data_IF_056242270811
#
_entry.id   IF_056242270811
#
_cell.length_a   1.000
_cell.length_b   1.000
_cell.length_c   1.000
_cell.angle_alpha   90.00
_cell.angle_beta   90.00
_cell.angle_gamma   90.00
#
_symmetry.space_group_name_H-M   'P 1'
#
loop_
_entity.id
_entity.type
_entity.pdbx_description
1 polymer ?
#
# COMPACT_ATOMS: atom_id res chain seq x y z
N UNK A 1 1.83 28.32 10.95
CA UNK A 1 2.25 27.11 11.55
C UNK A 1 0.73 26.56 12.06
N UNK A 2 -0.20 25.83 12.36
CA UNK A 2 -1.11 25.39 13.65
C UNK A 2 -0.03 24.25 14.12
N UNK A 3 -0.08 24.99 15.76
CA UNK A 3 0.73 24.13 16.47
C UNK A 3 0.14 22.78 16.39
N UNK A 4 0.59 21.42 15.97
CA UNK A 4 0.17 20.29 16.34
C UNK A 4 -0.18 20.18 17.85
N UNK A 5 -1.57 19.79 17.84
CA UNK A 5 -1.91 19.34 19.47
C UNK A 5 -2.24 17.44 19.58
N UNK A 6 -1.12 17.27 20.59
CA UNK A 6 -1.92 15.92 20.57
C UNK A 6 -2.01 15.64 22.29
N UNK A 7 -2.54 16.57 22.90
CA UNK A 7 -3.35 16.94 24.30
C UNK A 7 -4.15 15.70 24.42
N UNK A 8 -5.12 15.29 23.35
CA UNK A 8 -5.28 14.02 23.63
C UNK A 8 -5.03 12.86 24.31
N UNK A 9 -4.14 13.03 24.43
CA UNK A 9 -3.37 11.39 24.62
C UNK A 9 -3.40 11.63 26.12
N UNK A 10 -3.21 13.13 26.79
CA UNK A 10 -2.76 13.31 28.37
C UNK A 10 -3.67 12.60 29.03
N UNK A 11 -5.28 12.33 28.46
CA UNK A 11 -6.38 12.04 29.61
C UNK A 11 -6.29 10.48 29.50
N UNK A 12 -7.04 10.01 30.61
CA UNK A 12 -7.07 8.68 31.01
C UNK A 12 -8.11 7.92 29.45
N UNK A 13 -7.50 6.91 29.44
CA UNK A 13 -8.08 6.53 28.10
C UNK A 13 -9.28 5.68 28.26
N UNK A 14 -10.52 6.92 28.72
CA UNK A 14 -11.78 5.89 29.15
C UNK A 14 -12.50 6.33 28.32
N UNK A 15 -13.34 4.83 27.16
CA UNK A 15 -13.83 5.02 26.19
C UNK A 15 -14.83 5.13 26.39
N UNK A 16 -15.64 5.95 26.35
CA UNK A 16 -16.97 6.39 26.35
C UNK A 16 -17.76 6.90 25.57
N UNK A 17 -17.54 7.04 24.45
CA UNK A 17 -18.09 6.92 23.14
C UNK A 17 -18.05 6.00 22.18
N UNK A 18 -19.24 5.52 21.54
CA UNK A 18 -19.28 4.38 20.78
C UNK A 18 -19.98 4.91 19.52
N UNK A 19 -19.40 4.69 18.51
CA UNK A 19 -20.45 4.59 17.36
C UNK A 19 -20.13 3.79 16.14
N UNK A 20 -20.40 4.23 14.68
CA UNK A 20 -20.17 3.28 13.61
C UNK A 20 -19.59 4.15 12.43
N UNK A 21 -18.50 3.76 11.96
CA UNK A 21 -17.79 4.47 11.17
C UNK A 21 -18.28 4.36 9.80
N UNK A 22 -18.45 4.55 8.51
CA UNK A 22 -18.92 4.38 6.79
C UNK A 22 -17.61 4.67 6.67
N UNK A 23 -16.97 3.57 6.07
CA UNK A 23 -15.83 3.94 4.91
C UNK A 23 -16.73 3.72 3.45
N UNK A 24 -17.03 4.61 2.36
CA UNK A 24 -17.31 4.08 1.15
C UNK A 24 -16.01 4.05 -0.01
N UNK A 25 -15.99 2.92 -0.70
CA UNK A 25 -14.61 3.18 -1.27
C UNK A 25 -15.17 4.47 -2.67
N UNK A 26 -14.20 5.32 -3.25
CA UNK A 26 -14.89 5.91 -4.28
C UNK A 26 -13.86 4.99 -5.35
N UNK A 27 -13.31 4.11 -5.28
CA UNK A 27 -12.09 3.89 -5.85
C UNK A 27 -11.64 2.72 -6.02
N UNK A 28 -11.55 1.43 -7.00
CA UNK A 28 -11.11 0.41 -6.32
C UNK A 28 -9.75 0.23 -5.49
N UNK A 29 -9.91 -1.05 -4.11
CA UNK A 29 -9.71 -0.62 -3.25
C UNK A 29 -8.14 -1.82 -3.16
N UNK A 30 -6.99 -1.70 -3.00
CA UNK A 30 -5.89 -2.44 -3.04
C UNK A 30 -5.13 -2.46 -1.47
N UNK A 31 -5.78 -2.90 -0.27
CA UNK A 31 -5.60 -3.36 0.77
C UNK A 31 -4.78 -4.50 0.90
N UNK A 32 -3.39 -4.52 0.75
CA UNK A 32 -2.16 -5.41 0.91
C UNK A 32 -1.97 -5.38 2.52
N UNK A 33 -2.35 -6.38 3.14
CA UNK A 33 -1.75 -6.36 4.49
C UNK A 33 -0.35 -6.81 4.83
N UNK A 34 0.23 -7.43 4.08
CA UNK A 34 1.58 -8.41 4.05
C UNK A 34 1.86 -9.01 2.41
N UNK A 35 2.78 -8.74 2.33
CA UNK A 35 3.59 -8.86 0.96
C UNK A 35 4.57 -10.64 1.22
N UNK A 36 3.39 -11.71 1.03
CA UNK A 36 3.41 -13.32 0.76
C UNK A 36 4.26 -13.48 -0.58
N UNK A 37 5.65 -13.36 -0.44
CA UNK A 37 5.95 -14.11 -2.08
C UNK A 37 5.59 -12.91 -3.68
N UNK A 38 5.07 -13.53 -4.34
CA UNK A 38 5.48 -12.89 -5.78
C UNK A 38 4.15 -12.45 -6.25
N UNK A 39 2.81 -11.96 -5.36
CA UNK A 39 1.36 -11.93 -5.75
C UNK A 39 0.98 -10.78 -4.42
N UNK A 40 0.48 -9.54 -4.54
CA UNK A 40 0.13 -8.74 -3.84
C UNK A 40 -1.83 -9.17 -3.40
N UNK A 41 -1.96 -10.28 -2.59
CA UNK A 41 -2.96 -10.20 -2.13
C UNK A 41 -4.06 -8.89 -0.95
N UNK A 42 -4.90 -8.44 -2.09
CA UNK A 42 -5.17 -7.33 -1.36
C UNK A 42 -6.74 -7.98 -0.15
N UNK A 43 -6.76 -7.16 1.02
CA UNK A 43 -8.27 -7.69 1.72
C UNK A 43 -9.22 -7.28 1.50
N UNK A 44 -10.48 -8.66 1.07
CA UNK A 44 -11.90 -8.05 1.14
C UNK A 44 -12.61 -6.80 2.05
N UNK A 45 -11.82 -6.59 3.23
CA UNK A 45 -12.84 -5.87 4.18
C UNK A 45 -10.96 -4.90 4.56
N UNK A 46 -11.14 -3.53 5.41
CA UNK A 46 -10.09 -2.56 5.56
C UNK A 46 -10.04 -3.24 6.57
N UNK A 47 -8.86 -3.74 7.11
CA UNK A 47 -7.54 -3.77 7.74
C UNK A 47 -7.47 -2.71 8.85
N UNK A 48 -7.76 -3.07 10.74
CA UNK A 48 -8.04 -2.70 11.50
C UNK A 48 -6.61 -0.64 11.68
N UNK A 49 -5.88 -1.17 10.70
CA UNK A 49 -4.35 -0.59 10.95
C UNK A 49 -4.30 0.25 9.84
N UNK A 50 -5.04 -0.19 9.00
CA UNK A 50 -5.11 0.86 7.29
C UNK A 50 -6.41 2.26 8.01
N UNK A 51 -7.30 1.69 8.47
CA UNK A 51 -7.68 2.55 9.02
C UNK A 51 -7.53 3.94 9.83
N UNK A 52 -6.81 3.37 11.10
CA UNK A 52 -6.10 4.38 11.67
C UNK A 52 -5.04 5.21 10.72
N UNK A 53 -4.14 4.59 9.73
CA UNK A 53 -3.52 5.03 9.19
C UNK A 53 -4.19 6.31 8.34
N UNK A 54 -5.64 6.01 7.33
CA UNK A 54 -5.98 7.08 7.13
C UNK A 54 -6.67 8.02 7.59
N UNK A 55 -7.03 7.95 8.98
CA UNK A 55 -7.40 8.75 10.40
C UNK A 55 -6.50 9.57 10.47
N UNK A 56 -5.10 9.31 10.45
CA UNK A 56 -4.37 10.06 11.25
C UNK A 56 -3.51 10.96 9.38
N UNK A 57 -4.01 10.69 8.75
CA UNK A 57 -3.58 10.89 7.16
C UNK A 57 -4.66 12.47 7.22
N UNK A 58 -5.95 12.03 7.50
CA UNK A 58 -6.72 12.91 7.48
C UNK A 58 -6.46 13.79 8.27
N UNK A 59 -6.02 13.56 9.84
CA UNK A 59 -5.87 14.85 10.37
C UNK A 59 -4.32 15.55 10.43
N UNK A 60 -3.40 15.18 9.13
CA UNK A 60 -1.86 15.53 8.72
C UNK A 60 -1.18 14.68 9.46
N UNK A 61 -0.99 13.71 10.10
CA UNK A 61 -0.18 13.19 10.74
C UNK A 61 0.34 12.20 9.98
N UNK A 62 1.81 12.54 9.20
CA UNK A 62 2.91 12.03 8.71
C UNK A 62 4.51 11.90 9.37
N UNK A 63 4.33 10.91 10.43
CA UNK A 63 5.39 10.67 10.78
C UNK A 63 6.38 9.75 10.72
N UNK A 64 7.83 9.96 10.68
CA UNK A 64 8.32 8.54 10.11
C UNK A 64 8.43 7.68 11.45
N UNK A 65 8.48 6.18 11.24
CA UNK A 65 8.81 5.57 12.56
C UNK A 65 9.61 5.69 13.39
N UNK A 66 10.26 6.69 13.34
CA UNK A 66 11.73 6.76 14.53
C UNK A 66 10.61 7.84 15.45
N UNK A 67 10.72 8.70 14.96
CA UNK A 67 9.68 10.16 15.26
C UNK A 67 8.37 9.51 15.97
N UNK A 68 7.69 8.85 15.43
CA UNK A 68 6.58 8.47 15.99
C UNK A 68 6.74 7.27 17.52
N UNK A 69 7.84 7.06 17.04
CA UNK A 69 8.30 6.53 18.64
C UNK A 69 8.60 7.35 19.61
N UNK A 70 9.18 7.91 19.18
CA UNK A 70 9.93 9.34 20.30
C UNK A 70 8.61 10.62 20.65
N UNK A 71 7.57 10.50 19.33
CA UNK A 71 6.49 11.38 20.13
C UNK A 71 5.51 10.08 21.20
N UNK A 72 5.49 9.10 21.24
CA UNK A 72 4.45 8.03 21.73
C UNK A 72 5.67 8.31 23.35
N UNK A 73 6.80 8.14 23.43
CA UNK A 73 7.41 7.78 24.66
C UNK A 73 7.53 9.22 25.34
N UNK A 74 7.40 10.65 24.54
CA UNK A 74 7.58 11.64 25.23
C UNK A 74 6.27 11.97 25.82
N UNK A 75 4.74 12.05 25.08
CA UNK A 75 3.70 11.97 25.39
C UNK A 75 3.18 10.95 26.73
N UNK A 76 3.43 9.41 27.05
CA UNK A 76 3.97 8.71 28.08
C UNK A 76 4.24 9.06 29.71
N UNK A 77 5.64 9.71 29.04
CA UNK A 77 6.36 10.33 30.24
C UNK A 77 5.42 11.30 30.92
N UNK A 78 4.55 12.27 30.39
CA UNK A 78 4.09 13.44 30.21
C UNK A 78 2.46 12.81 30.90
N UNK A 79 1.70 12.23 30.05
CA UNK A 79 0.80 11.41 30.81
C UNK A 79 0.98 10.40 32.28
N UNK A 80 2.13 10.04 32.82
CA UNK A 80 2.48 9.42 33.77
C UNK A 80 2.68 10.40 34.94
N UNK A 81 3.28 11.68 34.61
CA UNK A 81 3.40 12.66 35.28
C UNK A 81 2.30 13.33 36.06
N UNK A 82 1.11 13.54 34.69
CA UNK A 82 -0.17 13.94 35.15
C UNK A 82 -0.72 13.16 36.07
N UNK A 83 -0.60 11.69 35.42
CA UNK A 83 -1.80 10.84 36.27
C UNK A 83 -1.05 10.29 37.41
N UNK A 84 0.15 10.60 38.00
CA UNK A 84 0.57 9.66 38.91
C UNK A 84 0.20 9.15 40.08
N UNK A 85 -1.36 10.12 40.55
CA UNK A 85 -1.75 9.48 41.24
C UNK A 85 -3.36 8.75 41.18
N UNK A 86 -3.47 8.30 39.60
CA UNK A 86 -4.76 7.30 39.53
C UNK A 86 -4.14 6.08 39.53
N UNK A 87 -4.70 5.82 40.70
CA UNK A 87 -4.62 4.18 40.72
C UNK A 87 -4.81 2.85 39.87
N UNK A 88 -6.15 3.66 38.76
CA UNK A 88 -6.74 2.51 37.95
C UNK A 88 -6.51 2.62 36.65
N UNK A 89 -5.19 3.32 36.32
CA UNK A 89 -4.18 3.18 35.54
C UNK A 89 -3.25 2.96 35.97
N UNK A 90 -2.79 2.52 36.68
CA UNK A 90 -1.04 2.40 36.73
C UNK A 90 -0.29 1.65 36.33
N UNK A 91 -0.94 0.33 35.89
CA UNK A 91 -0.40 -0.77 35.09
C UNK A 91 -0.24 -0.37 33.39
N UNK A 92 -1.35 0.26 33.18
CA UNK A 92 -1.64 0.60 31.77
C UNK A 92 -0.97 0.86 30.98
N UNK A 93 -1.13 0.79 29.61
CA UNK A 93 -0.07 0.66 28.13
C UNK A 93 -0.05 1.84 28.16
N UNK A 94 -0.64 2.29 28.02
CA UNK A 94 -0.66 3.62 27.61
C UNK A 94 0.38 4.74 28.34
N UNK A 95 0.40 4.45 29.67
CA UNK A 95 1.43 4.99 30.94
C UNK A 95 3.01 4.62 30.45
N UNK A 96 3.00 3.53 29.84
CA UNK A 96 3.94 2.34 29.69
C UNK A 96 4.74 3.13 28.04
N UNK A 97 4.42 3.75 27.01
CA UNK A 97 4.22 4.47 25.87
C UNK A 97 4.84 3.20 24.90
N UNK A 98 4.26 1.64 24.92
CA UNK A 98 4.61 0.58 24.45
C UNK A 98 3.13 0.42 23.59
N UNK A 99 3.69 0.31 22.22
CA UNK A 99 2.33 0.53 21.24
C UNK A 99 1.97 -1.14 21.72
N UNK A 100 0.23 -1.20 22.02
CA UNK A 100 0.09 -2.19 21.64
C UNK A 100 -0.63 -3.33 20.54
N UNK A 101 -1.31 -2.83 19.43
CA UNK A 101 -1.68 -3.08 18.68
C UNK A 101 -0.59 -2.74 17.60
N UNK A 102 0.68 -3.73 16.38
CA UNK A 102 1.30 -3.10 15.55
C UNK A 102 1.27 -3.96 14.97
N UNK A 103 1.14 -3.12 13.33
CA UNK A 103 1.02 -4.12 12.25
C UNK A 103 1.97 -4.61 11.44
N UNK A 104 2.15 -5.52 10.40
CA UNK A 104 3.25 -6.42 9.97
C UNK A 104 3.80 -5.53 9.28
N UNK A 105 3.90 -4.29 9.07
CA UNK A 105 4.57 -3.32 8.70
C UNK A 105 5.53 -2.36 9.82
N UNK A 106 5.38 -2.96 10.93
CA UNK A 106 5.89 -2.16 12.16
C UNK A 106 5.24 -1.07 12.75
N UNK A 107 4.13 -0.56 11.92
CA UNK A 107 3.37 0.33 11.93
C UNK A 107 2.19 0.26 13.17
N UNK A 108 2.40 1.54 13.71
CA UNK A 108 1.52 1.72 15.27
C UNK A 108 0.57 3.10 15.38
N UNK A 109 -0.79 3.29 15.90
CA UNK A 109 -1.35 4.66 15.62
C UNK A 109 -1.29 5.13 17.20
N UNK A 110 -1.29 6.27 16.84
CA UNK A 110 -0.62 7.46 18.19
C UNK A 110 -2.34 7.34 18.71
N UNK A 111 -3.42 7.01 18.28
CA UNK A 111 -4.66 7.09 18.49
C UNK A 111 -5.00 5.61 19.22
N UNK A 112 -4.06 4.78 18.96
CA UNK A 112 -4.06 3.71 19.62
C UNK A 112 -5.11 3.07 21.02
N UNK A 113 -4.77 4.22 21.93
CA UNK A 113 -5.16 3.75 23.68
C UNK A 113 -6.50 4.78 23.41
N UNK A 114 -7.03 5.67 22.54
CA UNK A 114 -7.97 6.46 23.03
C UNK A 114 -9.04 6.39 21.94
N UNK A 115 -9.09 5.37 20.82
CA UNK A 115 -10.10 5.28 19.42
C UNK A 115 -9.69 3.55 19.42
N UNK A 116 -10.53 2.46 19.61
CA UNK A 116 -10.51 1.20 19.23
C UNK A 116 -11.84 1.35 17.86
N UNK A 117 -11.18 0.34 17.00
CA UNK A 117 -11.91 -0.02 16.06
C UNK A 117 -12.23 -1.29 15.85
N UNK A 118 -13.26 -1.58 15.50
CA UNK A 118 -13.25 -3.20 15.73
C UNK A 118 -13.47 -3.71 13.88
N UNK A 119 -13.00 -4.54 13.71
CA UNK A 119 -13.32 -5.36 12.45
C UNK A 119 -14.87 -4.63 11.81
N UNK A 120 -14.15 -4.23 10.36
CA UNK A 120 -15.55 -4.33 9.62
C UNK A 120 -16.18 -5.57 9.54
N UNK A 121 -17.53 -5.20 9.05
CA UNK A 121 -18.69 -5.98 8.70
C UNK A 121 -17.93 -6.90 7.29
N UNK A 122 -18.25 -8.11 7.11
CA UNK A 122 -18.36 -8.72 5.85
C UNK A 122 -18.76 -8.31 4.82
N UNK A 123 -17.96 -7.58 3.74
CA UNK A 123 -19.19 -6.85 2.44
C UNK A 123 -19.84 -8.23 1.74
N UNK A 124 -21.06 -7.69 1.50
CA UNK A 124 -22.46 -8.68 1.06
C UNK A 124 -21.98 -9.08 -0.06
N UNK A 125 -21.31 -8.24 -1.19
CA UNK A 125 -20.80 -8.68 -2.35
C UNK A 125 -19.76 -7.97 -2.68
N UNK A 126 -18.50 -8.43 -3.14
CA UNK A 126 -17.55 -7.72 -3.39
C UNK A 126 -16.53 -8.35 -5.29
N UNK A 127 -16.55 -7.52 -5.85
CA UNK A 127 -16.13 -8.26 -7.04
C UNK A 127 -14.31 -7.58 -6.73
N UNK A 128 -13.54 -9.18 -6.83
CA UNK A 128 -12.54 -8.50 -6.59
C UNK A 128 -11.72 -8.86 -8.18
N UNK A 129 -10.64 -8.50 -8.62
CA UNK A 129 -9.46 -8.29 -9.51
C UNK A 129 -8.27 -8.46 -9.43
N UNK A 130 -7.42 -9.01 -10.50
CA UNK A 130 -6.07 -8.46 -10.25
C UNK A 130 -5.87 -7.82 -11.45
N UNK A 131 -4.98 -6.63 -11.21
CA UNK A 131 -4.42 -5.90 -11.83
C UNK A 131 -4.22 -6.51 -13.26
N UNK A 132 -4.91 -6.09 -14.19
CA UNK A 132 -4.81 -6.45 -15.70
C UNK A 132 -3.80 -5.69 -16.08
N UNK A 133 -2.79 -4.56 -15.82
CA UNK A 133 -1.56 -4.48 -16.10
C UNK A 133 -0.38 -5.50 -16.33
N UNK A 134 -0.45 -6.15 -17.05
CA UNK A 134 0.35 -7.14 -18.12
C UNK A 134 1.53 -6.14 -17.86
N UNK A 135 2.53 -6.66 -17.21
CA UNK A 135 3.87 -5.92 -17.41
C UNK A 135 4.12 -6.01 -18.83
N UNK A 136 4.19 -4.90 -18.88
CA UNK A 136 4.93 -4.23 -20.44
C UNK A 136 6.31 -4.02 -20.50
N UNK A 137 7.37 -5.19 -19.59
CA UNK A 137 7.99 -4.46 -18.73
C UNK A 137 9.42 -5.27 -19.39
N UNK A 138 10.63 -4.70 -19.33
CA UNK A 138 11.85 -5.33 -19.52
C UNK A 138 12.09 -5.79 -18.45
N UNK A 139 12.26 -7.42 -18.09
CA UNK A 139 12.34 -8.29 -17.29
C UNK A 139 13.86 -8.23 -17.31
N UNK A 140 14.78 -8.77 -16.45
CA UNK A 140 16.11 -9.26 -16.87
C UNK A 140 16.22 -10.88 -17.43
N UNK A 141 14.82 -11.07 -17.30
CA UNK A 141 14.64 -12.51 -17.92
C UNK A 141 14.74 -12.80 -19.81
N UNK A 142 14.46 -13.33 -20.52
CA UNK A 142 13.98 -14.04 -21.59
C UNK A 142 12.50 -13.59 -21.63
N UNK A 143 11.63 -13.22 -20.79
CA UNK A 143 10.27 -13.02 -21.14
C UNK A 143 9.78 -11.79 -21.29
N UNK A 144 10.48 -10.82 -21.95
CA UNK A 144 10.66 -9.86 -22.84
C UNK A 144 9.71 -9.90 -23.75
N UNK A 145 10.28 -11.24 -24.87
CA UNK A 145 10.66 -11.70 -25.36
C UNK A 145 9.23 -12.10 -26.81
N UNK A 146 8.37 -10.94 -27.02
CA UNK A 146 7.31 -11.26 -27.63
C UNK A 146 5.93 -10.95 -27.13
N UNK A 147 6.22 -10.49 -25.41
CA UNK A 147 4.85 -9.71 -25.17
C UNK A 147 4.70 -8.23 -25.18
N UNK A 148 6.19 -7.59 -25.65
CA UNK A 148 5.87 -5.79 -25.20
C UNK A 148 5.32 -5.78 -27.14
N UNK A 149 4.27 -4.77 -27.55
CA UNK A 149 3.77 -4.48 -28.92
C UNK A 149 4.67 -3.28 -29.06
N UNK A 150 5.26 -2.87 -28.22
CA UNK A 150 6.01 -1.38 -28.03
C UNK A 150 7.77 -1.71 -27.84
N UNK A 151 8.10 -1.31 -29.11
CA UNK A 151 9.91 -1.87 -28.95
C UNK A 151 10.11 -1.69 -30.61
N UNK A 152 11.65 -0.92 -29.76
CA UNK A 152 12.27 -0.31 -31.67
C UNK A 152 12.25 -1.11 -32.61
N UNK A 153 12.06 -0.15 -34.02
CA UNK A 153 11.60 -1.80 -34.69
C UNK A 153 12.78 -2.13 -35.38
N UNK A 154 14.28 -1.55 -34.90
CA UNK A 154 15.33 -2.63 -35.27
C UNK A 154 15.04 -4.31 -34.91
N UNK A 155 14.59 -4.05 -33.61
CA UNK A 155 14.65 -5.59 -32.99
C UNK A 155 13.63 -6.47 -34.04
N UNK A 156 13.05 -6.11 -34.96
CA UNK A 156 11.79 -6.80 -35.88
C UNK A 156 12.76 -8.43 -36.36
N UNK A 157 13.90 -7.37 -37.05
CA UNK A 157 15.01 -8.71 -37.71
C UNK A 157 15.25 -10.07 -36.45
N UNK A 158 15.47 -9.67 -35.72
CA UNK A 158 15.75 -10.63 -34.41
C UNK A 158 14.85 -11.40 -34.23
N UNK A 159 13.85 -10.53 -33.87
CA UNK A 159 12.04 -11.05 -33.35
C UNK A 159 11.64 -12.87 -34.35
N UNK A 160 11.40 -11.77 -35.96
CA UNK A 160 11.38 -12.54 -36.64
C UNK A 160 12.18 -14.07 -37.00
N UNK A 161 13.57 -13.62 -37.00
CA UNK A 161 14.40 -15.03 -36.60
C UNK A 161 14.15 -15.79 -35.58
N UNK A 162 14.39 -15.32 -34.39
CA UNK A 162 13.55 -16.16 -33.30
C UNK A 162 12.51 -17.39 -33.06
N UNK A 163 11.39 -16.43 -34.05
CA UNK A 163 10.15 -17.03 -34.15
C UNK A 163 10.34 -18.09 -35.18
N UNK A 164 11.45 -17.99 -35.96
CA UNK A 164 11.06 -18.61 -37.41
C UNK A 164 12.41 -19.87 -36.44
N UNK A 165 13.34 -19.93 -35.54
CA UNK A 165 14.14 -21.04 -35.44
C UNK A 165 13.33 -21.81 -34.58
N UNK A 166 12.27 -21.68 -34.11
CA UNK A 166 11.40 -22.81 -33.19
C UNK A 166 10.45 -23.19 -34.21
N UNK A 167 10.63 -22.86 -35.78
CA UNK A 167 9.80 -23.59 -36.42
C UNK A 167 10.36 -24.58 -37.47
N UNK A 168 11.94 -24.06 -37.93
CA UNK A 168 12.79 -24.90 -39.11
C UNK A 168 14.17 -24.27 -38.54
N UNK A 169 15.02 -25.43 -38.31
CA UNK A 169 16.31 -25.96 -37.72
C UNK A 169 17.65 -25.02 -38.18
N UNK A 170 17.47 -24.11 -38.79
CA UNK A 170 18.14 -22.84 -39.70
C UNK A 170 18.95 -22.05 -38.89
N UNK A 171 17.63 -20.86 -38.33
CA UNK A 171 18.00 -20.16 -37.42
C UNK A 171 18.99 -20.18 -35.89
N UNK A 172 20.58 -20.13 -36.08
CA UNK A 172 21.00 -20.31 -34.90
C UNK A 172 21.55 -19.04 -34.09
N UNK A 173 20.39 -17.86 -34.23
CA UNK A 173 20.42 -17.08 -33.14
C UNK A 173 20.14 -17.20 -31.95
N UNK A 174 20.94 -17.28 -30.62
CA UNK A 174 20.42 -16.98 -29.32
C UNK A 174 20.84 -15.44 -28.48
N UNK A 175 19.92 -15.51 -28.19
CA UNK A 175 19.90 -14.01 -26.65
C UNK A 175 19.97 -14.80 -25.38
N UNK A 176 21.31 -14.29 -24.67
CA UNK A 176 21.31 -14.55 -23.40
C UNK A 176 22.44 -13.97 -22.44
N UNK A 177 22.93 -14.13 -21.98
CA UNK A 177 23.88 -13.47 -20.28
C UNK A 177 25.16 -14.65 -20.91
N UNK A 178 26.44 -13.70 -20.56
CA UNK A 178 27.69 -14.61 -20.46
C UNK A 178 28.75 -14.43 -21.61
N UNK A 179 30.11 -14.88 -21.27
CA UNK A 179 31.01 -14.84 -22.50
C UNK A 179 30.50 -15.10 -23.66
N UNK A 180 29.75 -16.11 -24.59
CA UNK A 180 29.28 -16.60 -25.20
C UNK A 180 28.76 -15.27 -26.05
N UNK A 181 28.22 -14.33 -25.13
CA UNK A 181 27.04 -13.61 -26.20
C UNK A 181 28.02 -11.89 -26.16
N UNK A 182 27.56 -11.60 -27.38
CA UNK A 182 28.16 -10.42 -27.52
C UNK A 182 27.52 -9.04 -27.56
N UNK A 183 27.90 -8.10 -27.05
CA UNK A 183 27.47 -6.62 -26.96
C UNK A 183 27.41 -6.11 -28.41
N UNK A 184 26.81 -5.55 -29.02
CA UNK A 184 26.60 -5.27 -29.90
C UNK A 184 25.67 -3.73 -30.41
N UNK A 185 25.54 -3.12 -31.17
CA UNK A 185 24.50 -1.99 -31.44
C UNK A 185 23.38 -2.60 -31.86
N UNK A 186 22.48 -1.74 -31.90
CA UNK A 186 20.69 -1.96 -32.27
C UNK A 186 21.48 -2.32 -33.96
N UNK A 187 21.38 -1.53 -34.55
CA UNK A 187 21.70 -1.05 -36.23
C UNK A 187 22.23 -2.41 -36.46
N UNK A 188 23.17 -3.08 -36.12
CA UNK A 188 23.35 -4.57 -36.75
C UNK A 188 22.69 -5.25 -36.38
N UNK A 189 21.32 -5.64 -34.97
CA UNK A 189 20.93 -6.80 -35.44
C UNK A 189 19.48 -6.54 -36.20
N UNK A 190 19.27 -5.72 -36.38
CA UNK A 190 18.37 -5.74 -37.99
C UNK A 190 18.66 -6.47 -39.01
N UNK A 191 20.18 -7.19 -39.31
CA UNK A 191 20.64 -7.26 -40.57
C UNK A 191 21.17 -8.72 -39.99
N UNK A 192 21.34 -8.92 -38.52
CA UNK A 192 22.14 -10.40 -38.02
C UNK A 192 20.76 -11.62 -38.36
N UNK A 193 21.24 -12.64 -39.01
CA UNK A 193 21.02 -14.11 -39.31
C UNK A 193 21.26 -15.27 -38.52
N UNK A 194 22.60 -15.30 -37.88
CA UNK A 194 22.84 -15.92 -37.44
C UNK A 194 24.04 -15.71 -36.12
N UNK A 195 23.97 -15.85 -35.08
CA UNK A 195 25.17 -15.64 -34.18
C UNK A 195 24.62 -15.11 -32.34
N UNK A 196 25.28 -15.12 -31.65
CA UNK A 196 24.99 -14.86 -29.94
C UNK A 196 25.15 -13.69 -29.79
N UNK A 197 23.72 -12.93 -29.24
CA UNK A 197 23.32 -11.62 -28.92
C UNK A 197 23.08 -11.63 -27.23
N UNK A 198 24.05 -10.46 -27.11
CA UNK A 198 23.90 -10.47 -25.18
C UNK A 198 22.67 -9.48 -25.29
N UNK A 199 22.07 -9.67 -23.91
CA UNK A 199 20.89 -9.47 -23.24
C UNK A 199 20.64 -8.08 -23.42
N UNK A 200 21.79 -7.18 -23.01
CA UNK A 200 22.05 -5.92 -22.81
C UNK A 200 21.68 -5.13 -23.85
N UNK A 201 22.19 -5.62 -25.39
CA UNK A 201 21.90 -5.06 -26.16
C UNK A 201 20.56 -5.32 -26.63
N UNK A 202 19.50 -6.21 -26.60
CA UNK A 202 18.28 -5.72 -27.25
C UNK A 202 17.31 -5.21 -26.20
N UNK A 203 17.79 -5.16 -24.93
CA UNK A 203 17.58 -4.36 -24.01
C UNK A 203 17.01 -2.91 -24.36
N UNK A 204 18.60 -2.62 -24.47
CA UNK A 204 18.60 -1.12 -25.46
C UNK A 204 17.28 -0.67 -26.32
N UNK A 205 17.30 -1.82 -27.00
CA UNK A 205 15.83 -1.09 -27.86
C UNK A 205 14.20 -1.76 -27.30
N UNK A 206 14.37 -1.81 -25.94
CA UNK A 206 12.65 -1.75 -25.54
C UNK A 206 13.01 -0.22 -24.84
N UNK A 207 11.84 0.51 -24.34
CA UNK A 207 11.67 2.07 -23.75
C UNK A 207 11.10 1.21 -22.18
N UNK A 208 12.38 2.43 -21.53
CA UNK A 208 12.37 2.38 -20.19
C UNK A 208 11.55 2.27 -19.28
N UNK A 209 10.14 1.91 -19.44
CA UNK A 209 9.22 2.07 -18.47
C UNK A 209 9.33 1.50 -17.26
N UNK A 210 8.66 1.90 -16.47
CA UNK A 210 8.99 1.69 -14.57
C UNK A 210 8.14 0.28 -14.56
N UNK A 211 8.89 -0.77 -13.75
CA UNK A 211 8.73 -1.76 -13.32
C UNK A 211 7.38 -1.62 -12.51
N UNK A 212 6.01 -1.83 -12.59
CA UNK A 212 5.21 -1.85 -11.40
C UNK A 212 5.59 -3.04 -10.82
N UNK A 213 5.07 -3.18 -9.53
CA UNK A 213 5.14 -4.06 -8.69
C UNK A 213 4.83 -5.47 -9.26
N UNK A 214 4.70 -6.42 -8.56
CA UNK A 214 4.37 -8.16 -8.88
C UNK A 214 2.49 -7.89 -9.20
N UNK A 215 1.87 -8.48 -9.41
CA UNK A 215 0.54 -8.66 -9.96
C UNK A 215 -0.25 -8.18 -8.48
N UNK A 216 -1.33 -7.12 -8.43
CA UNK A 216 -1.87 -6.66 -7.53
C UNK A 216 -3.46 -7.21 -7.76
N UNK A 217 -3.98 -7.64 -6.16
CA UNK A 217 -5.11 -7.32 -6.39
C UNK A 217 -5.94 -5.88 -6.08
N UNK A 218 -7.11 -5.91 -6.22
CA UNK A 218 -8.05 -5.21 -6.29
C UNK A 218 -9.76 -5.38 -5.85
N UNK A 219 -10.24 -4.87 -5.02
CA UNK A 219 -11.61 -5.05 -4.40
C UNK A 219 -12.59 -3.95 -4.96
N UNK A 220 -13.64 -4.01 -5.12
CA UNK A 220 -14.71 -2.97 -5.60
C UNK A 220 -16.01 -3.81 -4.54
N UNK A 221 -16.33 -2.70 -3.22
CA UNK A 221 -17.39 -3.23 -2.16
C UNK A 221 -18.17 -2.96 -3.17
N UNK A 222 -19.55 -3.53 -2.82
CA UNK A 222 -20.97 -2.76 -3.36
C UNK A 222 -21.43 -2.23 -2.42
N UNK A 223 -21.19 -2.21 -1.30
CA UNK A 223 -21.81 -1.33 -0.16
C UNK A 223 -20.91 -0.69 0.68
N UNK A 224 -21.02 0.41 1.54
CA UNK A 224 -19.84 1.03 2.53
C UNK A 224 -19.93 -0.09 3.68
N UNK A 225 -18.04 -0.13 4.05
CA UNK A 225 -18.16 -0.64 5.56
C UNK A 225 -18.26 0.32 6.47
N UNK A 226 -18.79 -1.20 7.42
CA UNK A 226 -19.38 -0.38 8.43
C UNK A 226 -18.54 -1.20 9.78
N UNK A 227 -17.84 -0.21 10.63
CA UNK A 227 -16.87 -0.22 11.41
C UNK A 227 -17.03 0.28 13.15
N UNK A 228 -17.61 -0.59 14.19
CA UNK A 228 -17.92 -0.49 15.02
C UNK A 228 -16.60 0.51 15.82
N UNK A 229 -16.93 1.63 16.53
CA UNK A 229 -15.66 2.32 17.46
C UNK A 229 -16.14 2.46 18.87
N UNK A 230 -14.83 2.62 19.21
CA UNK A 230 -15.09 3.03 20.95
C UNK A 230 -13.96 4.31 20.99
N UNK A 231 -14.46 5.14 21.47
CA UNK A 231 -13.47 6.50 21.69
C UNK A 231 -13.18 7.30 22.91
N UNK A 232 -12.37 7.76 23.24
CA UNK A 232 -12.55 8.84 23.97
C UNK A 232 -13.04 10.08 23.66
N UNK A 233 -13.93 11.19 24.54
CA UNK A 233 -14.23 12.53 23.56
C UNK A 233 -13.33 13.35 23.03
N UNK A 234 -12.20 13.12 23.87
CA UNK A 234 -11.30 14.03 22.95
C UNK A 234 -10.69 13.59 21.01
N UNK A 235 -10.49 12.19 21.24
CA UNK A 235 -10.49 11.43 20.36
C UNK A 235 -11.50 11.32 19.00
N UNK A 236 -12.58 11.38 19.68
CA UNK A 236 -14.08 11.71 19.25
C UNK A 236 -14.20 12.69 17.63
N UNK A 237 -14.27 13.82 18.61
CA UNK A 237 -13.80 14.99 18.73
C UNK A 237 -12.42 15.31 17.14
N UNK A 238 -11.06 14.75 17.41
CA UNK A 238 -10.26 14.51 16.68
C UNK A 238 -10.84 14.03 14.92
N UNK A 239 -11.77 12.46 15.87
CA UNK A 239 -12.53 11.82 14.61
C UNK A 239 -13.53 12.69 13.63
N UNK A 240 -14.78 13.95 14.17
CA UNK A 240 -15.46 14.27 13.71
C UNK A 240 -14.52 15.53 12.45
N UNK A 241 -13.31 16.04 13.37
CA UNK A 241 -12.57 17.06 12.75
C UNK A 241 -12.09 16.61 11.55
N UNK A 242 -11.27 14.97 11.46
CA UNK A 242 -11.12 14.17 10.11
C UNK A 242 -11.97 14.04 9.21
N UNK A 243 -13.59 13.87 9.18
CA UNK A 243 -14.31 14.01 8.46
C UNK A 243 -14.80 15.29 8.04
N UNK A 244 -14.75 16.27 8.80
CA UNK A 244 -15.47 17.77 8.20
C UNK A 244 -14.38 17.77 7.44
N UNK A 245 -13.18 18.34 7.94
CA UNK A 245 -12.16 18.85 7.66
C UNK A 245 -10.93 18.02 7.47
N UNK A 246 -10.43 17.34 6.20
CA UNK A 246 -9.70 16.14 6.36
C UNK A 246 -8.19 17.58 5.50
N UNK A 247 -7.05 17.51 6.43
CA UNK A 247 -6.00 18.18 5.77
C UNK A 247 -5.29 17.29 4.75
N UNK A 248 -5.62 15.85 4.67
CA UNK A 248 -4.79 15.12 3.33
C UNK A 248 -6.25 14.31 3.26
N UNK A 249 -6.21 13.99 1.97
CA UNK A 249 -7.15 13.47 1.30
C UNK A 249 -6.99 11.42 1.70
N UNK A 250 -8.19 10.95 1.82
CA UNK A 250 -8.70 9.62 2.55
C UNK A 250 -8.58 8.90 1.58
N UNK A 251 -7.55 7.99 1.71
CA UNK A 251 -7.55 6.10 1.35
C UNK A 251 -7.49 5.14 2.10
N UNK A 252 -7.28 3.85 1.54
CA UNK A 252 -7.15 2.96 2.21
C UNK A 252 -6.42 1.87 1.01
N UNK A 253 -5.07 1.41 2.02
CA UNK A 253 -3.90 0.68 1.27
C UNK A 253 -2.78 2.04 0.38
N UNK A 254 -3.59 2.37 -1.25
CA UNK A 254 -2.53 3.28 -1.94
C UNK A 254 -2.92 4.15 -1.92
N UNK A 255 -2.26 5.73 -1.99
CA UNK A 255 -3.00 6.79 -2.71
C UNK A 255 -4.25 6.93 -4.00
N UNK A 256 -4.24 5.76 -4.52
CA UNK A 256 -5.29 5.78 -5.37
C UNK A 256 -6.53 5.02 -5.12
N UNK A 257 -6.44 4.32 -3.66
CA UNK A 257 -7.91 3.58 -2.97
C UNK A 257 -8.56 4.97 -2.54
N UNK A 258 -9.14 5.64 -3.08
CA UNK A 258 -9.75 6.95 -2.42
C UNK A 258 -11.28 6.46 -2.01
N UNK A 259 -11.22 6.85 -0.62
CA UNK A 259 -12.61 6.75 0.19
C UNK A 259 -13.35 7.54 0.78
N UNK A 260 -14.49 8.18 1.04
CA UNK A 260 -15.65 8.93 1.43
C UNK A 260 -15.65 8.13 3.26
N UNK A 261 -15.31 9.09 4.19
CA UNK A 261 -15.92 8.81 5.58
C UNK A 261 -17.12 9.74 6.12
N UNK A 262 -17.62 8.83 7.11
CA UNK A 262 -18.82 9.83 8.02
C UNK A 262 -19.08 8.62 9.08
N UNK A 263 -19.71 9.21 9.85
CA UNK A 263 -20.45 8.64 11.01
C UNK A 263 -21.68 8.07 10.43
N UNK A 264 -21.86 6.94 10.84
CA UNK A 264 -23.03 6.75 10.85
C UNK A 264 -24.57 7.40 11.57
N UNK A 265 -25.49 7.87 10.48
CA UNK A 265 -25.91 8.22 11.73
C UNK A 265 -27.11 7.70 12.23
N UNK A 266 -27.21 7.25 13.49
CA UNK A 266 -27.83 6.49 14.22
C UNK A 266 -29.09 6.07 14.16
N UNK A 267 -29.99 4.92 13.50
CA UNK A 267 -30.94 4.65 13.01
C UNK A 267 -31.88 4.71 14.49
N UNK A 268 -32.38 6.14 14.68
CA UNK A 268 -33.57 5.54 16.02
C UNK A 268 -34.68 6.00 14.64
#
# INVERSE_FOLDING_TARGET
MEQLDLSFYLEPPELTVEGILEITALAPLSMVASQPGTYFRTALKPPVHMVYGMIENALGWHFVPDLRKEILKGLAKTAKKQNRKNNAFADHPWLQGKPTKVALTNYFSLLQYHLEISEADDPTEAMTYDDLWSMHLKDQGLSGYGGSRIYDYRLEGLITALRQSRSAGDSKITVGEGEKFKQTELEEIYHLRVGNVHLKTVQKGYPQYYVSPKKRGFVVPTSAYRMPFKATESSYQLLIQAIATPTAPTYLGTSEGWVSIKLAEDGR
#
